data_IF_115104525605
#
_entry.id   IF_115104525605
#
_cell.length_a   1.000
_cell.length_b   1.000
_cell.length_c   1.000
_cell.angle_alpha   90.00
_cell.angle_beta   90.00
_cell.angle_gamma   90.00
#
_symmetry.space_group_name_H-M   'P 1'
#
loop_
_entity.id
_entity.type
_entity.pdbx_description
1 polymer ?
#
# COMPACT_ATOMS: atom_id res chain seq x y z
N UNK A 1 -5.90 27.65 1.32
CA UNK A 1 -4.57 26.91 0.68
C UNK A 1 -4.86 25.47 1.23
N UNK A 2 -4.01 25.00 0.77
CA UNK A 2 -3.21 22.65 1.60
C UNK A 2 -4.18 22.17 1.03
N UNK A 3 -5.10 22.14 0.12
CA UNK A 3 -5.55 21.02 -0.41
C UNK A 3 -4.96 19.77 -1.14
N UNK A 4 -3.56 20.11 -1.56
CA UNK A 4 -3.28 18.89 -2.30
C UNK A 4 -2.61 18.17 -1.31
N UNK A 5 -1.90 18.13 -0.24
CA UNK A 5 -1.08 17.98 0.98
C UNK A 5 -1.81 16.80 1.42
N UNK A 6 -3.33 17.13 1.56
CA UNK A 6 -4.14 16.18 2.42
C UNK A 6 -4.61 14.84 1.53
N UNK A 7 -4.19 14.60 0.08
CA UNK A 7 -4.07 13.66 -0.84
C UNK A 7 -3.34 12.91 -0.51
N UNK A 8 -1.92 13.79 -0.37
CA UNK A 8 -0.84 12.82 -0.15
C UNK A 8 -0.88 11.68 1.32
N UNK A 9 -1.23 12.94 2.19
CA UNK A 9 -0.97 12.39 3.46
C UNK A 9 -2.21 11.18 3.54
N UNK A 10 -3.56 11.23 3.18
CA UNK A 10 -4.30 10.22 3.30
C UNK A 10 -3.81 9.07 2.11
N UNK A 11 -3.35 9.18 1.40
CA UNK A 11 -2.66 8.18 0.76
C UNK A 11 -2.00 7.46 1.34
N UNK A 12 -0.73 8.28 1.58
CA UNK A 12 0.12 7.48 2.94
C UNK A 12 -0.60 6.89 3.97
N UNK A 13 -1.73 7.15 4.68
CA UNK A 13 -2.36 6.82 6.12
C UNK A 13 -3.03 5.28 5.48
N UNK A 14 -3.18 5.09 4.14
CA UNK A 14 -3.86 4.54 3.77
C UNK A 14 -3.33 2.86 3.29
N UNK A 15 -2.00 3.33 2.66
CA UNK A 15 -1.01 2.38 2.10
C UNK A 15 -0.63 1.49 3.05
N UNK A 16 0.25 3.14 4.36
CA UNK A 16 0.37 1.84 5.72
C UNK A 16 -0.06 0.68 6.25
N UNK A 17 -1.50 0.79 6.46
CA UNK A 17 -2.28 -0.16 6.91
C UNK A 17 -2.79 -1.52 5.99
N UNK A 18 -2.89 -1.10 4.69
CA UNK A 18 -2.74 -2.39 3.30
C UNK A 18 -1.62 -2.97 3.71
N UNK A 19 -0.80 -2.54 3.28
CA UNK A 19 0.83 -3.02 3.23
C UNK A 19 1.42 -4.01 4.37
N UNK A 20 0.91 -3.44 5.78
CA UNK A 20 1.07 -4.38 7.19
C UNK A 20 -0.26 -5.54 7.11
N UNK A 21 -1.34 -5.55 6.33
CA UNK A 21 -2.01 -6.40 6.31
C UNK A 21 -1.80 -7.62 5.30
N UNK A 22 -1.42 -6.67 4.60
CA UNK A 22 -0.74 -7.83 3.41
C UNK A 22 0.48 -8.54 3.43
N UNK A 23 1.47 -7.88 4.28
CA UNK A 23 2.80 -8.88 4.80
C UNK A 23 2.20 -9.50 5.80
N UNK A 24 1.51 -9.20 6.71
CA UNK A 24 0.88 -9.92 7.91
C UNK A 24 0.51 -11.93 7.24
N UNK A 25 -1.20 -11.19 6.61
CA UNK A 25 -1.24 -12.38 5.92
C UNK A 25 -0.26 -13.21 5.22
N UNK A 26 0.66 -12.48 4.42
CA UNK A 26 1.78 -13.53 3.49
C UNK A 26 2.32 -14.22 4.81
N UNK A 27 2.97 -13.54 5.65
CA UNK A 27 3.97 -14.24 6.58
C UNK A 27 3.10 -15.18 7.29
N UNK A 28 2.06 -15.38 7.87
CA UNK A 28 0.69 -16.13 8.40
C UNK A 28 0.34 -17.46 7.30
N UNK A 29 0.72 -17.05 6.11
CA UNK A 29 0.07 -17.82 5.16
C UNK A 29 1.40 -18.94 4.93
N UNK A 30 2.82 -18.26 4.78
CA UNK A 30 4.13 -19.12 4.52
C UNK A 30 4.80 -19.88 5.50
N UNK A 31 4.91 -19.21 6.68
CA UNK A 31 5.66 -19.22 7.80
C UNK A 31 5.31 -19.80 8.56
N UNK A 32 4.11 -19.54 9.37
CA UNK A 32 3.07 -19.36 10.73
C UNK A 32 3.30 -18.74 11.43
N UNK A 33 3.08 -19.13 12.86
CA UNK A 33 3.32 -17.99 14.17
C UNK A 33 5.08 -19.13 14.40
N UNK A 34 6.18 -18.85 13.50
CA UNK A 34 7.14 -19.85 14.23
C UNK A 34 8.30 -19.06 15.07
N UNK A 35 9.16 -19.45 15.28
CA UNK A 35 9.86 -18.36 15.84
C UNK A 35 10.83 -17.26 14.38
N UNK A 36 10.81 -15.94 15.81
CA UNK A 36 10.81 -14.74 14.92
C UNK A 36 10.14 -14.65 13.96
N UNK A 37 8.83 -14.75 13.61
CA UNK A 37 7.86 -14.62 12.66
C UNK A 37 8.48 -13.37 12.53
N UNK A 38 7.51 -11.81 13.81
CA UNK A 38 7.29 -10.78 13.73
C UNK A 38 8.63 -9.92 14.06
N UNK A 39 9.84 -10.38 14.18
CA UNK A 39 11.17 -9.99 13.57
C UNK A 39 11.10 -10.12 11.85
N UNK A 40 11.08 -11.32 11.04
CA UNK A 40 10.88 -11.56 9.68
C UNK A 40 9.54 -10.50 8.91
N UNK A 41 8.47 -10.64 9.29
CA UNK A 41 7.28 -9.53 9.52
C UNK A 41 7.86 -8.13 9.19
N UNK A 42 8.76 -7.12 10.44
CA UNK A 42 8.64 -5.64 10.62
C UNK A 42 10.34 -5.62 9.29
N UNK A 43 10.97 -6.74 9.29
CA UNK A 43 12.27 -6.49 8.54
C UNK A 43 11.58 -6.41 6.66
N UNK A 44 10.75 -7.47 6.87
CA UNK A 44 9.95 -7.73 5.13
C UNK A 44 9.28 -6.29 4.62
N UNK A 45 8.05 -6.28 5.74
CA UNK A 45 7.76 -5.32 5.49
C UNK A 45 8.01 -3.63 5.60
N UNK A 46 9.32 -3.59 5.80
CA UNK A 46 9.88 -1.87 6.25
C UNK A 46 11.10 -2.41 4.36
N UNK A 47 11.21 -3.39 3.80
CA UNK A 47 11.88 -3.34 2.88
C UNK A 47 10.65 -3.36 1.78
N UNK A 48 9.32 -3.53 1.62
CA UNK A 48 8.24 -3.64 0.95
C UNK A 48 7.57 -2.28 1.00
N UNK A 49 7.85 -1.43 2.11
CA UNK A 49 6.87 -0.07 2.32
C UNK A 49 7.64 0.72 1.26
N UNK A 50 8.96 1.21 0.97
CA UNK A 50 9.12 2.18 0.25
C UNK A 50 8.58 1.73 -1.26
N UNK A 51 9.02 0.70 -1.79
CA UNK A 51 8.03 0.28 -3.18
C UNK A 51 6.85 0.43 -3.35
N UNK A 52 5.99 0.04 -2.29
CA UNK A 52 4.64 0.25 -2.52
C UNK A 52 4.21 1.69 -2.45
N UNK A 53 4.65 2.52 -1.59
CA UNK A 53 4.74 3.73 -1.61
C UNK A 53 5.04 4.27 -2.92
N UNK A 54 6.06 3.76 -3.63
CA UNK A 54 6.53 4.69 -5.42
C UNK A 54 5.31 4.42 -6.12
N UNK A 55 4.75 2.58 -5.85
CA UNK A 55 4.05 1.94 -6.41
C UNK A 55 2.48 2.71 -6.84
N UNK A 56 1.84 3.46 -5.27
CA UNK A 56 0.83 4.09 -5.46
C UNK A 56 1.10 5.14 -5.80
N UNK A 57 1.88 5.93 -5.33
CA UNK A 57 2.43 7.43 -6.20
C UNK A 57 1.58 7.44 -7.72
N UNK A 58 2.33 6.11 -8.86
CA UNK A 58 2.27 5.97 -9.85
C UNK A 58 1.10 5.40 -10.47
N UNK A 59 0.18 4.64 -9.62
CA UNK A 59 -0.71 4.17 -10.06
C UNK A 59 -1.90 4.78 -9.78
N UNK A 60 -2.18 5.34 -8.73
CA UNK A 60 -3.08 6.11 -8.26
C UNK A 60 -3.88 7.33 -9.23
N UNK A 61 -2.53 8.28 -9.91
CA UNK A 61 -3.28 9.17 -10.77
C UNK A 61 -3.74 8.48 -12.29
N UNK A 62 -2.82 7.69 -12.49
CA UNK A 62 -3.40 6.47 -13.88
C UNK A 62 -4.44 5.85 -13.60
N UNK A 63 -4.95 5.05 -12.38
CA UNK A 63 -6.47 4.45 -12.22
C UNK A 63 -7.27 5.77 -11.82
N UNK A 64 -7.06 6.65 -11.62
CA UNK A 64 -8.21 7.69 -11.76
C UNK A 64 -8.82 7.78 -13.04
N UNK A 65 -7.56 8.43 -13.99
CA UNK A 65 -7.66 8.94 -14.98
C UNK A 65 -8.72 7.74 -16.05
N UNK A 66 -8.02 6.18 -15.74
CA UNK A 66 -8.73 5.25 -16.39
C UNK A 66 -9.86 5.22 -16.28
N UNK A 67 -10.78 5.20 -14.74
CA UNK A 67 -11.76 4.97 -14.12
C UNK A 67 -12.55 6.39 -14.75
N UNK A 68 -12.49 7.99 -15.02
CA UNK A 68 -12.72 8.62 -15.60
C UNK A 68 -12.95 8.11 -16.87
N UNK A 69 -12.17 7.75 -17.60
CA UNK A 69 -12.42 7.35 -18.93
C UNK A 69 -13.17 6.38 -19.30
N UNK A 70 -13.65 4.96 -18.05
CA UNK A 70 -14.79 4.33 -18.40
C UNK A 70 -15.60 5.09 -17.82
N UNK A 71 -16.13 5.41 -17.26
CA UNK A 71 -17.48 6.55 -16.48
C UNK A 71 -17.43 7.10 -17.62
N UNK A 72 -17.07 7.71 -18.44
CA UNK A 72 -17.27 8.96 -19.43
C UNK A 72 -17.50 8.13 -20.54
N UNK A 73 -17.97 6.41 -20.72
CA UNK A 73 -18.00 5.78 -21.66
C UNK A 73 -19.45 4.87 -21.59
N UNK A 74 -19.97 5.42 -20.61
CA UNK A 74 -21.59 5.04 -20.04
C UNK A 74 -22.14 6.12 -20.43
#
# INVERSE_FOLDING_TARGET
MKKKHFKYINTLLVVVPMTLIMAFVGLMRTYGFGENWHIRFFNTWIIMAPVAYISAFLIIPNARKLAEKIAIRE
#
